data_IF_555015732648
#
_entry.id   IF_555015732648
#
_cell.length_a   1.000
_cell.length_b   1.000
_cell.length_c   1.000
_cell.angle_alpha   90.00
_cell.angle_beta   90.00
_cell.angle_gamma   90.00
#
_symmetry.space_group_name_H-M   'P 1'
#
loop_
_entity.id
_entity.type
_entity.pdbx_description
1 polymer ?
#
# COMPACT_ATOMS: atom_id res chain seq x y z
N UNK A 1 -5.69 -2.71 -23.08
CA UNK A 1 -4.62 -2.62 -22.53
C UNK A 1 -4.49 -1.22 -21.49
N UNK A 2 -4.62 -0.82 -20.64
CA UNK A 2 -4.13 0.26 -20.46
C UNK A 2 -2.26 0.66 -20.29
N UNK A 3 -1.99 1.96 -20.48
CA UNK A 3 -0.77 1.74 -20.24
C UNK A 3 -0.41 1.74 -19.36
N UNK A 4 1.12 0.99 -18.80
CA UNK A 4 1.70 1.10 -17.70
C UNK A 4 2.02 2.21 -16.90
N UNK A 5 1.93 3.81 -17.54
CA UNK A 5 1.66 4.93 -17.27
C UNK A 5 0.54 5.23 -16.77
N UNK A 6 -0.10 4.85 -17.20
CA UNK A 6 -2.00 4.65 -17.01
C UNK A 6 -2.17 4.17 -15.52
N UNK A 7 -1.66 3.10 -15.57
CA UNK A 7 -1.71 2.09 -14.28
C UNK A 7 -1.21 2.64 -13.17
N UNK A 8 0.25 3.31 -13.20
CA UNK A 8 0.94 4.09 -12.28
C UNK A 8 0.22 5.11 -11.70
N UNK A 9 -0.09 5.88 -12.69
CA UNK A 9 -1.37 7.25 -11.66
C UNK A 9 -2.78 6.80 -11.44
N UNK A 10 -2.97 5.30 -12.09
CA UNK A 10 -4.28 5.22 -11.13
C UNK A 10 -4.28 4.42 -9.69
N UNK A 11 -2.74 3.83 -9.50
CA UNK A 11 -1.83 3.20 -8.45
C UNK A 11 -1.90 4.52 -7.47
N UNK A 12 -1.33 5.76 -7.91
CA UNK A 12 -1.66 6.79 -6.94
C UNK A 12 -2.34 7.16 -6.20
N UNK A 13 -3.29 7.26 -7.23
CA UNK A 13 -4.25 7.66 -6.59
C UNK A 13 -5.80 6.90 -5.57
N UNK A 14 -5.23 5.26 -5.64
CA UNK A 14 -5.44 4.16 -4.66
C UNK A 14 -4.32 4.34 -3.42
N UNK A 15 -3.13 4.48 -3.56
CA UNK A 15 -2.40 4.62 -2.70
C UNK A 15 -3.27 6.18 -1.75
N UNK A 16 -3.14 7.05 -2.53
CA UNK A 16 -3.83 8.18 -1.47
C UNK A 16 -5.08 8.09 -0.83
N UNK A 17 -6.04 7.22 -1.38
CA UNK A 17 -7.02 6.49 -0.30
C UNK A 17 -6.97 5.77 -0.02
N UNK A 18 -5.79 4.69 0.29
CA UNK A 18 -4.98 3.79 1.50
C UNK A 18 -4.91 4.72 2.58
N UNK A 19 -3.74 5.65 2.31
CA UNK A 19 -3.13 6.57 3.00
C UNK A 19 -4.20 7.40 4.22
N UNK A 20 -5.53 8.02 3.35
CA UNK A 20 -6.69 8.42 3.90
C UNK A 20 -7.42 7.65 4.92
N UNK A 21 -7.41 6.25 4.46
CA UNK A 21 -8.15 5.07 5.06
C UNK A 21 -7.77 4.87 6.58
N UNK A 22 -6.11 4.53 6.62
CA UNK A 22 -5.12 4.12 7.81
C UNK A 22 -5.40 5.38 8.37
N UNK A 23 -4.96 6.34 8.02
CA UNK A 23 -4.83 7.96 8.80
C UNK A 23 -6.16 8.23 9.76
N UNK A 24 -7.27 7.74 9.01
CA UNK A 24 -8.75 8.32 9.47
C UNK A 24 -9.26 7.11 10.47
N UNK A 25 -8.72 5.85 10.71
CA UNK A 25 -9.35 4.53 10.99
C UNK A 25 -8.11 3.90 12.27
N UNK A 26 -7.21 4.54 12.07
CA UNK A 26 -5.80 3.65 12.86
C UNK A 26 -5.15 4.82 13.92
N UNK A 27 -4.92 5.90 13.00
CA UNK A 27 -4.13 6.86 13.54
C UNK A 27 -4.60 7.98 13.97
N UNK A 28 -5.92 8.34 13.41
CA UNK A 28 -6.52 9.51 13.77
C UNK A 28 -5.67 10.97 13.29
N UNK A 29 -5.10 10.94 12.12
CA UNK A 29 -4.27 11.97 11.32
C UNK A 29 -3.14 11.94 12.39
N UNK A 30 -2.67 10.90 13.49
CA UNK A 30 -0.92 11.18 13.77
C UNK A 30 -0.19 10.28 12.48
N UNK A 31 0.85 10.55 12.97
CA UNK A 31 1.65 9.52 12.37
C UNK A 31 1.36 9.47 10.25
N UNK A 32 0.85 11.03 9.83
CA UNK A 32 0.95 10.62 8.70
C UNK A 32 2.08 10.97 7.88
N UNK A 33 3.18 11.34 7.97
CA UNK A 33 4.42 11.38 7.46
C UNK A 33 4.78 9.66 7.31
N UNK A 34 4.51 8.73 8.36
CA UNK A 34 4.93 7.19 8.45
C UNK A 34 4.07 6.17 7.51
N UNK A 35 2.61 6.95 7.74
CA UNK A 35 1.69 6.07 6.50
C UNK A 35 2.30 6.86 5.04
N UNK A 36 2.69 7.66 4.98
CA UNK A 36 3.02 8.74 3.53
C UNK A 36 4.42 7.95 3.46
N UNK A 37 5.06 7.64 4.55
CA UNK A 37 5.87 6.81 3.74
C UNK A 37 5.96 5.50 3.09
N UNK A 38 4.97 4.94 3.73
CA UNK A 38 4.56 3.67 3.24
C UNK A 38 3.58 3.23 1.93
N UNK A 39 3.30 4.07 1.06
CA UNK A 39 2.54 5.11 0.18
C UNK A 39 3.52 5.35 -0.42
N UNK A 40 4.91 5.80 -0.46
CA UNK A 40 6.02 6.11 -1.29
C UNK A 40 6.74 4.61 -2.23
N UNK A 41 7.06 3.80 -0.67
CA UNK A 41 7.43 2.43 -0.58
C UNK A 41 6.63 1.53 -1.58
N UNK A 42 5.59 1.57 -1.66
CA UNK A 42 4.45 0.81 -2.00
C UNK A 42 4.87 1.25 -3.66
N UNK A 43 4.33 2.54 -4.20
CA UNK A 43 4.36 3.07 -5.51
C UNK A 43 5.76 2.83 -6.22
N UNK A 44 7.08 2.89 -5.23
CA UNK A 44 8.33 2.59 -5.86
C UNK A 44 8.51 0.99 -5.68
N UNK A 45 7.99 -0.03 -5.31
CA UNK A 45 8.55 -1.36 -5.04
C UNK A 45 7.21 -2.15 -6.71
N UNK A 46 6.44 -1.04 -6.69
CA UNK A 46 5.25 -1.45 -7.81
C UNK A 46 6.05 -1.01 -8.86
N UNK A 47 6.64 0.11 -9.44
CA UNK A 47 7.32 0.37 -10.47
C UNK A 47 8.85 -0.24 -10.75
N UNK A 48 9.23 -0.24 -9.85
CA UNK A 48 10.74 -1.34 -9.75
C UNK A 48 10.76 -2.24 -10.63
N UNK A 49 9.42 -2.87 -10.22
CA UNK A 49 9.05 -4.25 -10.25
C UNK A 49 7.95 -4.59 -11.37
N UNK A 50 7.62 -3.19 -11.84
CA UNK A 50 6.45 -3.77 -13.12
C UNK A 50 5.20 -4.35 -12.59
N UNK A 51 4.70 -4.11 -11.11
CA UNK A 51 3.85 -4.90 -10.36
C UNK A 51 4.26 -6.26 -10.15
N UNK A 52 5.23 -7.04 -10.95
CA UNK A 52 5.71 -8.06 -10.21
C UNK A 52 6.06 -8.21 -8.83
N UNK A 53 4.70 -8.10 -8.22
CA UNK A 53 5.46 -8.02 -7.14
C UNK A 53 4.63 -9.06 -5.85
N UNK A 54 4.98 -9.56 -5.02
CA UNK A 54 4.42 -10.69 -3.58
C UNK A 54 3.15 -9.82 -2.53
N UNK A 55 2.27 -10.60 -2.14
CA UNK A 55 1.77 -9.76 -0.60
C UNK A 55 3.00 -10.22 0.46
N UNK A 56 3.80 -10.82 0.06
CA UNK A 56 5.59 -10.87 1.30
C UNK A 56 6.27 -9.52 1.11
N UNK A 57 6.49 -9.23 -0.48
CA UNK A 57 7.18 -7.97 -0.58
C UNK A 57 7.12 -6.59 -0.29
N UNK A 58 5.37 -6.52 -0.07
CA UNK A 58 4.62 -5.54 1.21
C UNK A 58 4.80 -5.45 2.50
N UNK A 59 4.66 -6.88 2.62
CA UNK A 59 4.75 -7.07 4.24
C UNK A 59 5.89 -7.33 4.66
N UNK A 60 7.14 -7.33 4.03
CA UNK A 60 8.66 -6.81 4.25
C UNK A 60 8.93 -5.22 3.93
N UNK A 61 8.41 -4.41 3.49
CA UNK A 61 8.64 -3.10 3.39
C UNK A 61 9.13 -2.53 5.03
N UNK A 62 10.58 -1.59 5.29
CA UNK A 62 10.86 -1.00 6.34
C UNK A 62 9.68 -0.13 7.08
N UNK A 63 9.02 0.59 5.73
CA UNK A 63 7.97 1.45 6.32
C UNK A 63 6.83 0.80 7.23
N UNK A 64 6.38 -0.87 6.39
CA UNK A 64 5.30 -1.40 6.85
C UNK A 64 5.42 -1.74 8.00
N UNK A 65 6.37 -2.56 8.69
CA UNK A 65 7.21 -2.92 9.94
C UNK A 65 7.08 -2.02 10.90
N UNK A 66 7.78 -0.24 10.39
CA UNK A 66 7.94 0.65 11.35
C UNK A 66 6.48 1.13 11.82
N UNK A 67 5.42 0.98 10.91
CA UNK A 67 4.23 1.89 10.86
C UNK A 67 3.01 0.69 11.87
N UNK A 68 3.61 -1.09 11.73
CA UNK A 68 2.98 -1.77 12.34
C UNK A 68 3.49 -1.72 13.91
N UNK A 69 4.72 -1.38 14.32
CA UNK A 69 5.14 -0.91 15.63
C UNK A 69 4.56 0.12 16.26
N UNK A 70 4.00 1.30 15.50
CA UNK A 70 3.19 2.54 15.89
C UNK A 70 2.09 2.08 16.24
N UNK A 71 1.36 1.31 15.36
CA UNK A 71 0.04 1.06 15.43
C UNK A 71 -0.40 0.38 16.61
N UNK A 72 -1.54 0.71 17.37
CA UNK A 72 -2.21 0.36 18.91
C UNK A 72 -2.37 -0.76 18.12
N UNK A 73 -2.09 -1.71 19.43
CA UNK A 73 -2.44 -3.15 19.85
C UNK A 73 -3.94 -3.59 18.91
N UNK A 74 -4.76 -2.93 19.30
CA UNK A 74 -6.47 -3.30 18.99
C UNK A 74 -6.39 -2.97 17.23
N UNK A 75 -5.20 -2.36 16.67
CA UNK A 75 -5.34 -2.25 15.38
C UNK A 75 -4.78 -2.91 14.56
N UNK A 76 -3.99 -3.78 15.29
CA UNK A 76 -2.35 -4.39 14.30
C UNK A 76 -3.27 -5.12 13.24
N UNK A 77 -4.12 -5.91 13.64
CA UNK A 77 -5.02 -6.66 12.29
C UNK A 77 -5.24 -6.30 11.92
N UNK A 78 -6.27 -5.08 11.84
CA UNK A 78 -6.86 -3.56 10.85
C UNK A 78 -5.59 -3.75 10.07
N UNK A 79 -4.87 -3.25 10.24
CA UNK A 79 -3.54 -2.66 9.28
C UNK A 79 -2.99 -3.73 8.56
N UNK A 80 -2.73 -4.77 8.81
CA UNK A 80 -2.20 -6.00 8.48
C UNK A 80 -3.49 -6.42 6.98
N UNK A 81 -4.64 -6.28 7.95
CA UNK A 81 -5.91 -6.70 6.66
C UNK A 81 -5.85 -5.51 5.48
N UNK A 82 -5.59 -4.48 6.13
CA UNK A 82 -5.92 -3.44 4.64
C UNK A 82 -4.70 -3.39 3.90
N UNK A 83 -3.43 -3.73 4.18
CA UNK A 83 -2.50 -4.38 3.38
C UNK A 83 -2.47 -5.48 2.70
N UNK A 84 -3.23 -6.68 3.15
CA UNK A 84 -3.59 -7.78 2.55
C UNK A 84 -4.79 -7.17 0.89
N UNK A 85 -5.78 -6.60 1.51
CA UNK A 85 -6.95 -6.00 0.86
C UNK A 85 -6.34 -5.14 -0.52
N UNK A 86 -5.10 -3.98 -0.07
CA UNK A 86 -4.94 -3.44 -0.84
C UNK A 86 -3.83 -4.17 -2.14
N UNK A 87 -3.15 -5.20 -2.01
CA UNK A 87 -2.76 -6.08 -2.65
C UNK A 87 -3.25 -6.53 -3.64
N UNK A 88 -4.65 -7.29 -2.43
CA UNK A 88 -5.48 -8.05 -3.52
C UNK A 88 -6.51 -7.46 -4.39
N UNK A 89 -7.08 -6.47 -4.21
CA UNK A 89 -7.78 -5.27 -5.05
C UNK A 89 -7.17 -4.93 -5.56
N UNK A 90 -6.16 -4.20 -5.67
CA UNK A 90 -5.71 -3.64 -6.44
C UNK A 90 -4.42 -3.82 -7.46
N UNK A 91 -3.50 -4.14 -6.25
CA UNK A 91 -2.10 -4.23 -7.24
C UNK A 91 -2.04 -5.95 -7.76
N UNK A 92 -2.71 -6.83 -7.14
CA UNK A 92 -3.02 -8.11 -8.01
C UNK A 92 -3.46 -8.62 -9.67
N UNK A 93 -4.36 -7.58 -9.64
CA UNK A 93 -5.16 -7.63 -10.70
C UNK A 93 -4.37 -6.52 -11.80
N UNK A 94 -3.34 -5.74 -11.37
CA UNK A 94 -2.70 -4.98 -12.34
C UNK A 94 -1.36 -5.55 -13.20
N UNK A 95 -1.39 -7.02 -12.28
CA UNK A 95 -0.30 -7.75 -13.15
C UNK A 95 -1.05 -8.54 -14.27
N UNK A 96 -2.04 -8.95 -14.17
CA UNK A 96 -3.18 -9.49 -15.43
C UNK A 96 -3.17 -8.84 -16.51
N UNK A 97 -3.50 -7.39 -16.45
CA UNK A 97 -3.48 -6.45 -17.42
C UNK A 97 -2.49 -6.12 -18.47
N UNK A 98 -1.41 -6.51 -17.86
CA UNK A 98 0.18 -6.27 -18.36
C UNK A 98 0.40 -7.48 -19.60
N UNK A 99 -0.64 -8.72 -19.56
CA UNK A 99 -0.58 -9.66 -20.74
C UNK A 99 -1.72 -9.69 -21.57
#
# INVERSE_FOLDING_TARGET
MQNLEEQYENLYDFIKNFEILLNKNIFQGQNSEEVSLLGNEIITLCKSKSFNITLDDLKSLNSFNELLMRTPKTSKSYLISQVENFYTDIIEPSKDELY
#
